data_IF_278485128498
#
_entry.id   IF_278485128498
#
_cell.length_a   1.000
_cell.length_b   1.000
_cell.length_c   1.000
_cell.angle_alpha   90.00
_cell.angle_beta   90.00
_cell.angle_gamma   90.00
#
_symmetry.space_group_name_H-M   'P 1'
#
loop_
_entity.id
_entity.type
_entity.pdbx_description
1 polymer ?
#
# COMPACT_ATOMS: atom_id res chain seq x y z
N UNK A 1 1.41 -4.03 10.68
CA UNK A 1 2.75 -3.50 9.76
C UNK A 1 2.88 -4.72 9.19
N UNK A 2 4.11 -4.62 8.33
CA UNK A 2 4.38 -6.09 7.81
C UNK A 2 5.40 -6.68 9.02
N UNK A 3 5.47 -7.95 9.28
CA UNK A 3 5.99 -8.84 10.61
C UNK A 3 8.00 -8.68 9.74
N UNK A 4 7.77 -7.93 8.79
CA UNK A 4 9.29 -7.86 8.71
C UNK A 4 9.56 -6.47 9.49
N UNK A 5 9.17 -5.63 9.07
CA UNK A 5 9.22 -4.15 9.76
C UNK A 5 9.15 -4.15 11.39
N UNK A 6 8.00 -4.67 11.49
CA UNK A 6 7.90 -5.38 13.24
C UNK A 6 9.35 -5.81 14.02
N UNK A 7 9.37 -6.88 13.53
CA UNK A 7 10.94 -7.50 13.80
C UNK A 7 12.10 -6.45 13.76
N UNK A 8 12.16 -5.71 12.94
CA UNK A 8 13.31 -4.50 12.99
C UNK A 8 13.14 -3.35 13.32
N UNK A 9 12.27 -3.01 14.10
CA UNK A 9 11.92 -2.43 15.15
C UNK A 9 11.72 -3.14 16.79
N UNK A 10 11.72 -4.24 16.62
CA UNK A 10 12.16 -4.87 18.03
C UNK A 10 13.46 -4.45 18.68
N UNK A 11 13.52 -3.89 19.92
CA UNK A 11 14.39 -3.69 20.52
C UNK A 11 14.71 -2.50 20.58
N UNK A 12 14.62 -1.85 19.12
CA UNK A 12 14.66 -0.39 18.99
C UNK A 12 14.40 0.19 20.59
N UNK A 13 15.29 1.64 20.96
CA UNK A 13 14.98 2.27 22.06
C UNK A 13 14.64 4.23 21.52
N UNK A 14 13.57 4.52 22.37
CA UNK A 14 13.51 5.88 22.23
C UNK A 14 14.96 6.86 21.56
N UNK A 15 14.39 7.58 20.38
CA UNK A 15 15.98 8.00 20.13
C UNK A 15 16.85 7.94 19.30
N UNK A 16 16.78 6.02 19.15
CA UNK A 16 17.66 5.34 18.10
C UNK A 16 17.09 5.64 16.88
N UNK A 17 18.13 5.80 15.83
CA UNK A 17 18.30 5.66 14.43
C UNK A 17 18.41 3.93 13.58
N UNK A 18 18.12 3.56 12.98
CA UNK A 18 18.47 2.48 12.02
C UNK A 18 18.14 2.57 10.88
N UNK A 19 18.78 1.89 10.23
CA UNK A 19 18.81 1.61 8.57
C UNK A 19 18.53 0.72 8.45
N UNK A 20 17.44 -0.03 7.52
CA UNK A 20 17.84 -1.04 7.02
C UNK A 20 17.22 -1.62 5.58
N UNK A 21 17.59 -2.69 4.78
CA UNK A 21 16.58 -3.21 3.66
C UNK A 21 15.56 -3.96 3.80
N UNK A 22 14.91 -4.08 3.35
CA UNK A 22 13.68 -5.08 3.56
C UNK A 22 12.98 -5.22 2.14
N UNK A 23 13.20 -6.93 2.00
CA UNK A 23 13.11 -7.06 0.50
C UNK A 23 11.08 -6.96 0.71
N UNK A 24 10.65 -7.16 -0.59
CA UNK A 24 9.26 -6.98 -1.01
C UNK A 24 8.30 -7.81 0.48
N UNK A 25 8.74 -8.81 0.53
CA UNK A 25 7.75 -9.60 1.25
C UNK A 25 7.63 -9.39 2.51
N UNK A 26 8.63 -8.60 2.91
CA UNK A 26 8.89 -8.43 4.39
C UNK A 26 8.54 -6.71 4.75
N UNK A 27 8.24 -5.76 3.78
CA UNK A 27 8.16 -4.30 3.34
C UNK A 27 6.33 -4.35 3.51
N UNK A 28 6.21 -3.99 2.14
CA UNK A 28 4.65 -3.77 1.31
C UNK A 28 4.34 -4.95 0.89
N UNK A 29 4.86 -6.57 1.49
CA UNK A 29 3.96 -7.75 0.48
C UNK A 29 4.49 -7.51 -1.22
N UNK A 30 4.18 -9.08 -1.60
CA UNK A 30 3.88 -9.24 -2.61
C UNK A 30 2.98 -8.39 -3.23
N UNK A 31 2.71 -8.10 -4.79
CA UNK A 31 1.47 -7.55 -5.35
C UNK A 31 0.50 -8.72 -4.90
N UNK A 32 -0.45 -8.58 -4.21
CA UNK A 32 -1.58 -9.61 -4.57
C UNK A 32 -2.63 -9.50 -5.92
N UNK A 33 -2.61 -10.88 -6.72
CA UNK A 33 -3.73 -10.52 -7.10
C UNK A 33 -5.55 -10.27 -6.71
N UNK A 34 -5.58 -10.32 -5.57
CA UNK A 34 -6.81 -10.32 -4.96
C UNK A 34 -6.99 -8.72 -4.42
N UNK A 35 -6.14 -7.72 -4.49
CA UNK A 35 -5.85 -6.54 -4.80
C UNK A 35 -6.17 -5.89 -6.21
N UNK A 36 -6.30 -6.96 -6.73
CA UNK A 36 -7.11 -6.64 -8.61
C UNK A 36 -8.35 -6.91 -8.42
N UNK A 37 -9.18 -5.33 -8.44
CA UNK A 37 -10.54 -5.20 -8.55
C UNK A 37 -11.02 -4.93 -10.32
N UNK A 38 -12.48 -5.80 -10.31
CA UNK A 38 -13.32 -5.17 -11.48
C UNK A 38 -14.14 -4.30 -11.32
N UNK A 39 -13.87 -3.65 -11.97
CA UNK A 39 -15.46 -2.66 -11.82
C UNK A 39 -15.84 -2.17 -13.18
N UNK A 40 -16.86 -1.54 -13.42
CA UNK A 40 -17.65 -0.95 -15.06
C UNK A 40 -17.21 0.15 -15.16
N UNK A 41 -17.00 0.86 -16.72
CA UNK A 41 -16.60 2.00 -16.87
C UNK A 41 -17.50 3.16 -16.11
N UNK A 42 -18.69 2.64 -16.29
CA UNK A 42 -20.07 3.35 -15.93
C UNK A 42 -19.81 4.36 -14.09
N UNK A 43 -19.08 3.17 -13.20
CA UNK A 43 -17.98 4.20 -12.11
C UNK A 43 -17.31 5.14 -12.02
N UNK A 44 -16.56 4.70 -13.30
CA UNK A 44 -15.34 6.23 -13.50
C UNK A 44 -16.36 7.37 -14.25
N UNK A 45 -17.53 7.38 -14.78
CA UNK A 45 -17.90 8.63 -15.78
C UNK A 45 -18.00 9.73 -14.76
N UNK A 46 -18.45 9.49 -13.61
CA UNK A 46 -18.29 10.45 -12.46
C UNK A 46 -17.23 10.74 -11.96
N UNK A 47 -15.77 10.19 -12.00
CA UNK A 47 -14.18 10.24 -11.17
C UNK A 47 -13.53 10.59 -12.67
N UNK A 48 -13.46 10.39 -13.65
CA UNK A 48 -13.32 10.76 -14.89
C UNK A 48 -12.59 9.76 -15.89
N UNK A 49 -12.10 9.92 -17.32
CA UNK A 49 -11.86 8.48 -18.14
C UNK A 49 -10.55 7.81 -17.59
N UNK A 50 -11.29 6.64 -17.69
CA UNK A 50 -9.97 5.80 -17.23
C UNK A 50 -9.37 5.37 -18.00
N UNK A 51 -8.31 6.29 -18.11
CA UNK A 51 -6.72 5.25 -19.29
C UNK A 51 -5.95 5.09 -18.14
N UNK A 52 -5.37 3.58 -19.04
CA UNK A 52 -4.51 2.50 -18.82
C UNK A 52 -3.22 3.71 -18.12
N UNK A 53 -2.85 3.09 -17.22
CA UNK A 53 -1.65 3.48 -16.25
C UNK A 53 -2.04 4.45 -15.55
N UNK A 54 -3.18 5.30 -15.52
CA UNK A 54 -3.51 6.51 -14.82
C UNK A 54 -3.82 5.74 -13.08
N UNK A 55 -3.79 6.81 -12.40
CA UNK A 55 -3.45 6.96 -10.88
C UNK A 55 -4.99 7.35 -10.93
N UNK A 56 -5.66 6.92 -9.82
CA UNK A 56 -6.77 7.81 -9.52
C UNK A 56 -7.08 6.93 -7.78
N UNK A 57 -7.26 8.08 -6.92
CA UNK A 57 -7.67 8.02 -5.93
C UNK A 57 -8.89 6.77 -5.18
N UNK A 58 -9.44 5.98 -4.79
CA UNK A 58 -10.83 5.60 -4.30
C UNK A 58 -10.54 5.42 -3.22
N UNK A 59 -12.12 5.91 -2.48
CA UNK A 59 -12.54 5.41 -0.93
C UNK A 59 -12.55 3.81 -0.36
N UNK A 60 -11.56 3.59 0.44
CA UNK A 60 -11.94 2.09 1.03
C UNK A 60 -12.84 2.50 1.93
N UNK A 61 -13.21 0.79 2.13
CA UNK A 61 -14.22 0.98 3.09
C UNK A 61 -13.68 1.45 4.49
N UNK A 62 -12.73 1.76 4.96
CA UNK A 62 -12.16 2.04 5.76
C UNK A 62 -12.15 3.51 5.72
N UNK A 63 -12.60 4.21 4.78
CA UNK A 63 -12.79 5.70 4.96
C UNK A 63 -11.63 6.32 4.31
N UNK A 64 -10.63 5.42 4.38
CA UNK A 64 -9.47 5.76 3.76
C UNK A 64 -9.06 6.03 2.42
N UNK A 65 -8.12 6.83 1.71
CA UNK A 65 -8.36 6.79 -0.09
C UNK A 65 -7.14 6.18 -0.35
N UNK A 66 -7.14 5.30 -0.88
CA UNK A 66 -6.55 4.26 -1.50
C UNK A 66 -6.32 4.82 -3.20
N UNK A 67 -4.86 5.01 -3.43
CA UNK A 67 -4.12 4.91 -4.90
C UNK A 67 -5.07 3.57 -5.54
N UNK A 68 -5.49 3.51 -6.86
CA UNK A 68 -5.93 2.53 -7.83
C UNK A 68 -5.28 2.75 -8.79
N UNK A 69 -4.27 1.47 -9.41
CA UNK A 69 -3.35 2.37 -10.82
C UNK A 69 -4.56 1.41 -11.74
N UNK A 70 -4.71 1.87 -12.78
CA UNK A 70 -5.43 1.34 -14.43
C UNK A 70 -4.73 0.11 -15.03
N UNK A 71 -4.92 -1.39 -14.71
CA UNK A 71 -4.05 -1.86 -15.55
C UNK A 71 -4.38 -2.25 -16.87
N UNK A 72 -5.81 -2.46 -17.22
CA UNK A 72 -6.31 -2.69 -18.40
C UNK A 72 -8.07 -2.02 -18.58
N UNK A 73 -7.95 -1.77 -19.84
CA UNK A 73 -9.25 -1.20 -20.03
C UNK A 73 -10.22 -1.90 -21.45
N UNK A 74 -10.71 -3.13 -20.92
CA UNK A 74 -11.51 -4.02 -21.99
C UNK A 74 -13.01 -3.75 -21.77
N UNK A 75 -13.29 -2.62 -22.68
CA UNK A 75 -14.39 -2.10 -23.06
C UNK A 75 -15.42 -1.58 -22.14
N UNK A 76 -16.13 -2.10 -21.41
CA UNK A 76 -16.90 -2.02 -20.09
C UNK A 76 -16.57 -2.30 -19.03
N UNK A 77 -15.44 -3.07 -19.24
CA UNK A 77 -15.10 -3.73 -17.83
C UNK A 77 -13.34 -3.09 -18.07
N UNK A 78 -12.93 -2.19 -16.25
CA UNK A 78 -11.80 -1.74 -15.95
C UNK A 78 -11.60 -2.49 -15.28
N UNK A 79 -9.90 -2.82 -15.07
CA UNK A 79 -8.66 -3.73 -14.07
C UNK A 79 -7.94 -2.56 -13.39
N UNK A 80 -8.79 -2.37 -12.14
CA UNK A 80 -7.60 -1.48 -11.20
C UNK A 80 -7.38 -2.61 -10.17
N UNK A 81 -5.70 -2.18 -10.19
CA UNK A 81 -4.58 -2.75 -9.34
C UNK A 81 -4.21 -1.50 -7.98
N UNK A 82 -4.69 -2.09 -7.16
CA UNK A 82 -4.90 -1.36 -5.38
C UNK A 82 -3.41 -1.73 -4.97
N UNK A 83 -2.58 -2.51 -5.86
CA UNK A 83 -1.43 -2.79 -4.69
C UNK A 83 -0.39 -1.45 -4.85
N UNK A 84 -0.64 -1.55 -2.99
CA UNK A 84 1.15 -0.69 -2.55
C UNK A 84 1.76 -0.61 -3.57
N UNK A 85 2.28 0.84 -4.23
CA UNK A 85 2.96 1.41 -4.98
C UNK A 85 4.40 0.85 -4.75
N UNK A 86 4.61 0.22 -3.85
CA UNK A 86 6.37 -0.12 -3.07
C UNK A 86 5.67 -1.69 -3.33
N UNK A 87 4.76 -2.31 -3.69
CA UNK A 87 4.31 -3.64 -3.41
C UNK A 87 5.37 -4.34 -4.38
N UNK A 88 6.18 -5.73 -4.00
CA UNK A 88 7.44 -6.27 -4.86
C UNK A 88 8.39 -5.54 -5.26
N UNK A 89 8.95 -4.32 -4.56
CA UNK A 89 10.11 -3.60 -4.42
C UNK A 89 10.85 -3.81 -2.97
N UNK A 90 12.01 -3.89 -3.20
CA UNK A 90 12.91 -3.99 -2.05
C UNK A 90 13.28 -2.51 -1.87
N UNK A 91 12.65 -2.30 -0.28
CA UNK A 91 12.67 -1.09 -0.11
C UNK A 91 13.63 -0.51 1.30
N UNK A 92 14.54 0.28 0.96
CA UNK A 92 15.84 1.07 2.38
C UNK A 92 14.52 2.15 3.38
N UNK A 93 14.43 1.65 4.70
CA UNK A 93 14.10 2.58 5.58
C UNK A 93 14.70 2.99 6.02
N UNK A 94 15.01 3.88 6.86
CA UNK A 94 15.54 4.71 7.56
C UNK A 94 14.69 5.14 8.60
N UNK A 95 14.70 4.93 9.64
CA UNK A 95 13.82 5.00 10.91
C UNK A 95 14.24 5.83 11.85
N UNK A 96 13.93 6.91 12.58
CA UNK A 96 13.77 7.17 14.16
C UNK A 96 12.83 6.63 14.62
N UNK A 97 13.06 6.15 16.22
CA UNK A 97 11.87 5.80 16.71
C UNK A 97 12.06 7.06 17.76
N UNK A 98 10.48 7.86 17.21
CA UNK A 98 10.50 9.32 18.09
C UNK A 98 10.13 9.24 19.53
N UNK A 99 8.76 8.21 19.58
CA UNK A 99 8.32 7.95 20.84
C UNK A 99 7.78 6.64 20.83
N UNK A 100 8.06 5.85 22.10
CA UNK A 100 7.01 4.30 22.21
C UNK A 100 6.26 4.50 22.81
N UNK A 101 4.96 4.69 21.98
CA UNK A 101 3.95 4.79 23.12
C UNK A 101 3.16 3.59 23.87
N UNK A 102 3.53 3.30 25.35
CA UNK A 102 3.09 1.87 25.85
C UNK A 102 1.91 1.52 25.88
N UNK A 103 1.78 0.52 24.62
CA UNK A 103 0.10 -0.09 24.17
C UNK A 103 -0.06 -0.63 25.86
N UNK A 104 -1.39 0.21 25.80
CA UNK A 104 -2.36 0.31 27.12
C UNK A 104 -2.77 -1.68 27.24
N UNK A 105 -2.70 -2.14 27.95
CA UNK A 105 -3.10 -3.72 27.95
C UNK A 105 -4.44 -3.31 28.37
N UNK A 106 -5.33 -3.69 27.30
CA UNK A 106 -6.87 -3.63 27.44
C UNK A 106 -7.18 -5.44 27.93
#
# INVERSE_FOLDING_TARGET
MSEGLEQQLLGLKEGEKKAFSLEPDAAFGVPSPDLIQYFSRREFIDAGEPEIGAIMLFTAMDGSEMPGVIREVNGDSITVDFNHPLAGRTVHFDIEVLEIDPALEE
#
